data_IF_716034561268
#
_entry.id   IF_716034561268
#
_cell.length_a   1.000
_cell.length_b   1.000
_cell.length_c   1.000
_cell.angle_alpha   90.00
_cell.angle_beta   90.00
_cell.angle_gamma   90.00
#
_symmetry.space_group_name_H-M   'P 1'
#
loop_
_entity.id
_entity.type
_entity.pdbx_description
1 polymer ?
#
# COMPACT_ATOMS: atom_id res chain seq x y z
N UNK A 1 -21.37 7.88 -33.18
CA UNK A 1 -21.59 6.83 -32.69
C UNK A 1 -19.88 5.76 -32.36
N UNK A 2 -19.88 5.98 -30.88
CA UNK A 2 -18.56 5.35 -30.66
C UNK A 2 -19.04 3.86 -30.36
N UNK A 3 -18.67 2.95 -30.73
CA UNK A 3 -18.86 1.93 -31.03
C UNK A 3 -18.33 1.55 -28.98
N UNK A 4 -18.77 1.26 -28.03
CA UNK A 4 -18.28 1.30 -26.80
C UNK A 4 -17.93 -0.46 -26.81
N UNK A 5 -16.69 -0.43 -27.47
CA UNK A 5 -16.43 -2.06 -27.58
C UNK A 5 -16.12 -2.55 -25.99
N UNK A 6 -17.12 -3.69 -25.53
CA UNK A 6 -16.93 -4.30 -23.88
C UNK A 6 -16.05 -4.95 -24.77
N UNK A 7 -14.88 -4.86 -23.28
CA UNK A 7 -13.68 -5.41 -22.96
C UNK A 7 -13.91 -7.06 -22.69
N UNK A 8 -13.96 -7.97 -23.16
CA UNK A 8 -14.57 -9.12 -23.20
C UNK A 8 -13.69 -10.39 -22.94
N UNK A 9 -12.07 -9.87 -23.43
CA UNK A 9 -11.08 -10.84 -22.89
C UNK A 9 -9.78 -9.96 -22.47
N UNK A 10 -8.92 -10.42 -22.41
CA UNK A 10 -7.62 -9.49 -22.18
C UNK A 10 -6.87 -9.01 -23.27
N UNK A 11 -7.37 -10.04 -24.47
CA UNK A 11 -6.42 -9.61 -25.73
C UNK A 11 -7.74 -8.47 -26.47
N UNK A 12 -8.65 -7.62 -25.82
CA UNK A 12 -9.59 -6.66 -26.16
C UNK A 12 -8.74 -4.86 -25.38
N UNK A 13 -7.71 -5.62 -24.83
CA UNK A 13 -6.92 -4.49 -23.90
C UNK A 13 -6.22 -3.76 -24.35
N UNK A 14 -6.22 -2.20 -24.73
CA UNK A 14 -5.39 -1.57 -25.51
C UNK A 14 -4.42 -1.23 -24.85
N UNK A 15 -3.44 -1.53 -24.82
CA UNK A 15 -2.07 -1.06 -24.16
C UNK A 15 -1.29 0.12 -24.51
N UNK A 16 -1.53 1.05 -23.16
CA UNK A 16 -0.96 2.17 -23.48
C UNK A 16 0.78 1.81 -23.70
N UNK A 17 1.22 2.28 -24.78
CA UNK A 17 3.07 2.20 -25.00
C UNK A 17 3.77 2.87 -24.47
N UNK A 18 2.96 4.73 -23.48
CA UNK A 18 3.92 5.38 -23.08
C UNK A 18 4.38 4.35 -21.36
N UNK A 19 5.51 4.60 -20.97
CA UNK A 19 5.80 4.56 -19.61
C UNK A 19 5.78 5.40 -18.38
N UNK A 20 4.78 4.92 -17.67
CA UNK A 20 4.71 6.27 -16.56
C UNK A 20 5.17 5.82 -15.41
N UNK A 21 6.06 6.74 -14.43
CA UNK A 21 6.43 6.64 -13.21
C UNK A 21 5.65 5.72 -12.14
N UNK A 22 5.56 5.01 -11.34
CA UNK A 22 4.40 4.73 -10.26
C UNK A 22 5.20 4.72 -9.28
N UNK A 23 4.57 5.09 -8.73
CA UNK A 23 4.80 5.40 -6.97
C UNK A 23 4.00 5.01 -5.81
N UNK A 24 4.04 3.78 -5.54
CA UNK A 24 3.13 3.15 -4.59
C UNK A 24 3.06 4.56 -2.93
N UNK A 25 1.54 4.17 -2.80
CA UNK A 25 1.16 5.27 -1.52
C UNK A 25 2.24 4.94 -0.19
N UNK A 26 3.09 3.92 0.09
CA UNK A 26 3.98 4.44 1.21
C UNK A 26 5.42 4.76 0.94
N UNK A 27 5.93 4.72 -0.41
CA UNK A 27 7.06 5.57 -0.76
C UNK A 27 6.26 7.30 -1.02
N UNK A 28 4.95 7.38 -1.14
CA UNK A 28 4.23 8.81 -1.29
C UNK A 28 4.35 9.00 -0.02
N UNK A 29 3.74 8.15 0.85
CA UNK A 29 3.44 8.66 2.75
C UNK A 29 5.56 9.61 3.03
N UNK A 30 5.94 8.40 2.87
CA UNK A 30 7.75 8.95 3.23
C UNK A 30 8.34 10.48 2.21
N UNK A 31 7.92 10.55 0.79
CA UNK A 31 8.58 11.50 0.37
C UNK A 31 7.96 12.85 0.52
N UNK A 32 6.86 12.92 1.41
CA UNK A 32 6.29 14.47 2.05
C UNK A 32 6.77 14.74 3.18
N UNK A 33 8.11 13.87 3.92
CA UNK A 33 9.24 14.09 4.71
C UNK A 33 9.66 15.70 4.33
N UNK A 34 9.51 17.23 4.44
CA UNK A 34 10.38 18.39 4.40
C UNK A 34 11.79 17.65 3.73
N UNK A 35 12.35 18.06 2.77
CA UNK A 35 13.63 18.03 2.63
C UNK A 35 14.39 19.83 2.90
N UNK A 36 15.32 19.78 4.33
CA UNK A 36 15.56 20.56 5.10
C UNK A 36 15.16 20.62 6.69
N UNK A 37 16.38 21.71 7.66
CA UNK A 37 15.65 21.55 8.85
C UNK A 37 16.15 20.27 9.60
N UNK A 38 15.55 20.54 10.78
CA UNK A 38 15.49 19.24 11.83
C UNK A 38 14.90 18.30 11.72
N UNK A 39 15.14 16.78 11.88
CA UNK A 39 14.47 15.87 11.72
C UNK A 39 13.11 15.63 12.24
N UNK A 40 13.15 16.49 13.85
CA UNK A 40 11.78 16.67 14.65
C UNK A 40 11.02 17.36 14.12
N UNK A 41 11.14 18.74 13.44
CA UNK A 41 10.35 19.38 13.05
C UNK A 41 9.89 18.93 12.07
N UNK A 42 10.64 18.32 11.05
CA UNK A 42 9.98 17.69 9.85
C UNK A 42 9.09 16.21 9.98
N UNK A 43 9.26 15.62 11.23
CA UNK A 43 8.17 14.28 11.65
C UNK A 43 6.83 14.81 12.11
N UNK A 44 7.28 16.60 12.54
CA UNK A 44 6.06 16.88 13.55
C UNK A 44 5.19 17.39 12.14
N UNK A 45 5.85 18.50 11.37
CA UNK A 45 5.50 18.85 9.78
C UNK A 45 4.62 17.66 9.13
N UNK A 46 5.14 16.60 9.02
CA UNK A 46 4.07 15.42 8.24
C UNK A 46 3.18 15.01 8.89
N UNK A 47 2.84 15.15 10.36
CA UNK A 47 1.52 14.43 11.12
C UNK A 47 0.83 16.11 10.58
N UNK A 48 1.43 16.77 10.20
CA UNK A 48 0.43 18.15 9.69
C UNK A 48 -0.15 18.47 8.12
N UNK A 49 0.61 17.49 7.35
CA UNK A 49 0.67 17.30 5.93
C UNK A 49 0.24 16.48 5.49
N UNK A 50 -0.40 15.56 6.00
CA UNK A 50 -0.51 13.92 5.83
C UNK A 50 -1.69 14.02 4.33
N UNK A 51 -1.26 12.94 3.57
CA UNK A 51 -1.90 13.20 2.23
C UNK A 51 -3.86 12.96 2.47
N UNK A 52 -4.57 13.86 1.85
CA UNK A 52 -6.15 13.38 1.70
C UNK A 52 -6.44 12.07 1.69
N UNK A 53 -7.01 11.62 2.83
CA UNK A 53 -7.41 10.46 3.02
C UNK A 53 -8.57 9.75 2.01
N UNK A 54 -9.29 10.48 1.37
CA UNK A 54 -9.94 10.05 0.54
C UNK A 54 -9.14 9.49 -1.48
N UNK A 55 -8.28 10.38 -1.48
CA UNK A 55 -7.29 10.10 -2.27
C UNK A 55 -6.79 8.65 -2.39
N UNK A 56 -6.38 8.01 -1.19
CA UNK A 56 -5.19 7.05 -0.71
C UNK A 56 -6.67 5.55 -0.78
N UNK A 57 -7.74 6.24 -0.44
CA UNK A 57 -8.70 5.11 -0.35
C UNK A 57 -9.35 4.96 -1.66
N UNK A 58 -9.44 6.01 -2.53
CA UNK A 58 -10.06 5.61 -3.84
C UNK A 58 -8.67 4.98 -4.90
N UNK A 59 -7.64 5.43 -4.63
CA UNK A 59 -6.67 4.46 -5.03
C UNK A 59 -6.40 2.87 -4.66
N UNK A 60 -6.91 2.42 -3.49
CA UNK A 60 -7.05 1.21 -2.92
C UNK A 60 -8.32 0.30 -3.21
N UNK A 61 -9.20 1.32 -3.54
CA UNK A 61 -10.69 0.39 -3.95
C UNK A 61 -10.44 0.80 -5.51
N UNK A 62 -9.72 1.24 -6.23
CA UNK A 62 -9.80 1.19 -7.76
C UNK A 62 -8.84 0.63 -7.86
N UNK A 63 -7.60 -0.04 -7.40
CA UNK A 63 -6.71 -1.49 -7.70
C UNK A 63 -7.18 -2.53 -7.32
N UNK A 64 -8.39 -2.58 -6.06
CA UNK A 64 -9.14 -3.57 -6.04
C UNK A 64 -9.81 -4.01 -7.36
N UNK A 65 -10.86 -2.87 -7.61
CA UNK A 65 -11.41 -3.12 -9.18
C UNK A 65 -11.03 -3.18 -10.01
N UNK A 66 -10.01 -2.89 -10.50
CA UNK A 66 -9.08 -3.52 -11.89
C UNK A 66 -8.64 -4.95 -11.12
N UNK A 67 -8.20 -5.26 -9.91
CA UNK A 67 -8.05 -6.49 -9.56
C UNK A 67 -8.43 -7.63 -10.06
N UNK A 68 -9.78 -7.42 -9.59
CA UNK A 68 -11.04 -7.94 -10.39
C UNK A 68 -11.53 -7.82 -11.56
N UNK A 69 -11.41 -7.04 -11.96
CA UNK A 69 -11.40 -6.63 -13.40
C UNK A 69 -10.69 -7.36 -14.67
N UNK A 70 -9.12 -7.51 -14.04
CA UNK A 70 -8.79 -8.71 -14.48
C UNK A 70 -8.50 -9.68 -14.16
N UNK A 71 -9.17 -10.55 -12.83
CA UNK A 71 -9.65 -11.99 -13.03
C UNK A 71 -10.94 -12.79 -14.24
N UNK A 72 -12.23 -11.54 -14.07
CA UNK A 72 -13.04 -11.61 -15.16
C UNK A 72 -12.63 -11.98 -16.23
N UNK A 73 -11.61 -11.00 -16.62
CA UNK A 73 -11.19 -10.75 -18.28
C UNK A 73 -10.05 -12.11 -18.53
N UNK A 74 -9.37 -12.33 -17.43
CA UNK A 74 -8.66 -13.72 -17.48
C UNK A 74 -9.05 -14.96 -17.42
N UNK A 75 -10.61 -15.09 -17.05
CA UNK A 75 -11.54 -15.87 -17.53
C UNK A 75 -12.27 -16.26 -18.87
N UNK A 76 -11.70 -15.69 -19.55
CA UNK A 76 -11.86 -15.63 -21.03
C UNK A 76 -10.98 -15.87 -22.01
N UNK A 77 -9.81 -16.01 -21.09
CA UNK A 77 -8.26 -15.43 -22.22
C UNK A 77 -7.70 -16.58 -21.82
N UNK A 78 -6.72 -16.97 -23.26
CA UNK A 78 -5.77 -18.17 -23.27
C UNK A 78 -4.79 -17.97 -21.87
N UNK A 79 -4.84 -19.16 -21.29
CA UNK A 79 -3.60 -19.29 -20.76
C UNK A 79 -2.19 -18.67 -20.86
N UNK A 80 -1.81 -18.60 -21.83
CA UNK A 80 -0.82 -18.13 -22.37
C UNK A 80 -0.70 -16.43 -22.35
N UNK A 81 -1.44 -16.12 -22.70
CA UNK A 81 -2.20 -14.61 -22.67
C UNK A 81 -2.35 -13.73 -20.79
N UNK A 82 -3.27 -14.94 -19.96
CA UNK A 82 -3.05 -14.45 -18.58
C UNK A 82 -1.68 -14.30 -18.55
N UNK A 83 -0.45 -15.61 -18.54
CA UNK A 83 0.99 -15.40 -17.98
C UNK A 83 1.42 -14.43 -18.26
N UNK A 84 1.19 -13.43 -19.58
CA UNK A 84 1.66 -12.44 -20.04
C UNK A 84 1.39 -11.29 -19.19
N UNK A 85 0.49 -11.17 -18.71
CA UNK A 85 -0.04 -10.30 -17.86
C UNK A 85 -0.04 -10.18 -15.92
N UNK A 86 0.72 -11.58 -15.56
CA UNK A 86 0.79 -11.76 -14.29
C UNK A 86 1.68 -10.76 -13.48
N UNK A 87 2.43 -10.20 -14.32
CA UNK A 87 3.42 -8.97 -13.60
C UNK A 87 2.62 -7.84 -13.84
N UNK A 88 1.71 -7.49 -14.57
CA UNK A 88 1.01 -6.09 -14.36
C UNK A 88 -0.19 -6.41 -13.03
N UNK A 89 -0.68 -7.80 -13.15
CA UNK A 89 -1.38 -7.93 -11.79
C UNK A 89 -1.36 -7.77 -10.69
N UNK A 90 0.27 -8.77 -10.82
CA UNK A 90 1.31 -8.58 -9.19
C UNK A 90 1.58 -7.60 -8.96
N UNK A 91 1.98 -6.22 -9.59
CA UNK A 91 2.00 -4.78 -9.74
C UNK A 91 0.79 -4.57 -9.56
N UNK A 92 -0.76 -4.18 -9.61
CA UNK A 92 -1.87 -4.04 -9.07
C UNK A 92 -2.11 -4.79 -7.62
N UNK A 93 -1.77 -5.60 -7.51
CA UNK A 93 -1.98 -6.10 -6.06
C UNK A 93 -1.29 -5.58 -5.13
N UNK A 94 0.28 -5.44 -5.53
CA UNK A 94 1.05 -4.60 -4.67
C UNK A 94 0.83 -3.27 -4.56
N UNK A 95 0.03 -2.58 -5.47
CA UNK A 95 -0.24 -1.09 -5.16
C UNK A 95 -1.79 -1.36 -4.41
N UNK A 96 -2.47 -1.75 -4.74
CA UNK A 96 -3.72 -2.05 -3.67
C UNK A 96 -3.37 -2.35 -2.43
N UNK A 97 -2.21 -3.23 -1.79
CA UNK A 97 -2.02 -3.91 -0.60
C UNK A 97 -1.05 -2.33 0.06
N UNK A 98 -0.26 -1.40 -0.96
CA UNK A 98 0.39 -0.54 -0.15
C UNK A 98 -0.82 0.81 0.00
N UNK A 99 -1.29 1.10 -0.53
CA UNK A 99 -2.67 2.05 -0.15
C UNK A 99 -3.61 1.24 0.85
N UNK A 100 -3.85 0.23 0.65
CA UNK A 100 -4.56 0.15 2.00
C UNK A 100 -3.68 0.17 3.51
N UNK A 101 -2.43 -0.14 3.26
CA UNK A 101 -1.42 -0.10 4.37
C UNK A 101 -1.43 1.03 4.84
N UNK A 102 -1.10 2.25 3.37
CA UNK A 102 -1.39 3.61 4.06
C UNK A 102 -2.10 4.29 4.83
N UNK A 103 -3.41 3.50 4.71
CA UNK A 103 -5.03 4.25 5.25
C UNK A 103 -4.92 3.63 6.64
N UNK A 104 -4.56 2.51 6.83
CA UNK A 104 -4.25 1.72 8.35
C UNK A 104 -3.12 2.50 8.99
N UNK A 105 -2.19 2.89 8.05
CA UNK A 105 -1.23 3.63 9.03
C UNK A 105 -1.60 5.04 9.41
N UNK A 106 -1.68 5.83 8.51
CA UNK A 106 -2.35 7.22 8.77
C UNK A 106 -3.22 7.06 10.07
N UNK A 107 -3.32 7.78 11.21
CA UNK A 107 -3.62 8.40 12.24
C UNK A 107 -5.35 9.67 11.79
N UNK A 108 -5.87 8.72 12.33
CA UNK A 108 -7.59 9.28 12.05
C UNK A 108 -7.19 11.09 12.28
N UNK A 109 -7.54 12.02 11.81
CA UNK A 109 -7.65 13.61 12.06
C UNK A 109 -9.26 14.25 12.15
N UNK A 110 -10.52 13.11 11.71
CA UNK A 110 -11.46 13.34 11.58
C UNK A 110 -12.62 12.39 10.85
N UNK A 111 -13.92 12.73 11.24
CA UNK A 111 -14.78 11.33 10.60
C UNK A 111 -14.49 10.72 9.22
N UNK A 112 -14.06 11.76 8.28
CA UNK A 112 -14.10 11.43 6.91
C UNK A 112 -12.52 10.25 6.74
N UNK A 113 -11.75 10.51 8.04
CA UNK A 113 -10.80 9.60 7.92
C UNK A 113 -10.90 8.22 9.03
N UNK A 114 -12.17 7.82 9.21
CA UNK A 114 -12.52 6.96 10.31
C UNK A 114 -13.52 6.01 9.12
N UNK A 115 -14.30 7.08 8.01
CA UNK A 115 -15.11 6.17 7.50
C UNK A 115 -14.20 5.69 5.66
N UNK A 116 -12.86 6.18 5.60
CA UNK A 116 -12.07 5.85 4.32
C UNK A 116 -11.65 4.82 5.09
N UNK A 117 -11.23 4.58 6.05
CA UNK A 117 -10.41 3.40 6.41
C UNK A 117 -11.81 2.28 6.91
N UNK A 118 -12.79 2.68 7.41
CA UNK A 118 -13.74 1.71 7.44
C UNK A 118 -14.05 1.04 6.04
N UNK A 119 -14.29 1.71 5.28
CA UNK A 119 -14.22 1.62 3.90
C UNK A 119 -13.43 0.38 3.24
N UNK A 120 -12.17 0.35 3.27
CA UNK A 120 -11.19 -0.08 2.92
C UNK A 120 -10.35 -1.30 3.65
N UNK A 121 -11.27 -1.66 4.75
CA UNK A 121 -11.49 -2.58 6.13
C UNK A 121 -12.27 -3.60 5.29
N UNK A 122 -13.50 -2.90 4.83
CA UNK A 122 -14.74 -4.09 4.38
C UNK A 122 -14.06 -4.01 2.86
N UNK A 123 -13.25 -3.70 2.33
CA UNK A 123 -13.37 -4.30 1.55
C UNK A 123 -11.98 -5.58 1.50
N UNK A 124 -11.10 -5.21 2.06
CA UNK A 124 -9.85 -6.29 2.88
C UNK A 124 -10.89 -7.30 3.62
N UNK A 125 -11.92 -7.06 4.43
CA UNK A 125 -12.47 -8.16 4.87
C UNK A 125 -13.23 -8.90 4.09
N UNK A 126 -14.00 -8.29 3.29
CA UNK A 126 -14.75 -8.83 2.14
C UNK A 126 -13.46 -9.77 0.96
N UNK A 127 -12.42 -9.26 0.78
CA UNK A 127 -11.66 -10.16 -0.21
C UNK A 127 -11.02 -11.42 0.61
N UNK A 128 -10.82 -11.32 2.20
CA UNK A 128 -10.60 -12.39 3.04
C UNK A 128 -11.01 -13.14 3.36
N UNK A 129 -12.77 -13.35 3.15
CA UNK A 129 -13.96 -14.37 2.83
C UNK A 129 -13.85 -15.17 2.16
N UNK A 130 -13.46 -14.40 1.06
CA UNK A 130 -13.00 -15.66 0.03
C UNK A 130 -12.07 -16.35 -0.23
N UNK A 131 -11.27 -16.33 1.10
CA UNK A 131 -9.54 -17.69 1.31
C UNK A 131 -9.73 -17.83 2.35
N UNK A 132 -9.14 -18.83 2.70
CA UNK A 132 -9.13 -19.79 3.61
C UNK A 132 -8.19 -19.84 4.78
N UNK A 133 -6.90 -18.42 4.52
CA UNK A 133 -6.72 -17.82 5.28
C UNK A 133 -6.50 -16.89 6.53
N UNK A 134 -7.11 -17.53 8.13
CA UNK A 134 -7.48 -17.52 8.76
C UNK A 134 -6.32 -16.65 9.33
N UNK A 135 -4.90 -17.01 9.30
CA UNK A 135 -4.08 -15.36 9.95
C UNK A 135 -3.57 -14.33 9.57
N UNK A 136 -3.90 -14.26 8.09
CA UNK A 136 -4.12 -13.34 7.01
C UNK A 136 -5.55 -12.69 7.55
N UNK A 137 -6.58 -12.99 7.75
CA UNK A 137 -8.31 -12.20 8.55
C UNK A 137 -8.09 -11.88 10.02
N UNK A 138 -6.98 -12.39 10.24
CA UNK A 138 -6.70 -12.05 12.13
C UNK A 138 -5.56 -10.94 11.97
N UNK A 139 -5.03 -10.96 11.77
CA UNK A 139 -3.61 -9.93 11.44
C UNK A 139 -4.54 -8.50 10.71
N UNK A 140 -5.07 -8.89 9.52
CA UNK A 140 -6.29 -7.69 8.99
C UNK A 140 -7.05 -6.92 10.26
N UNK A 141 -7.97 -7.92 10.75
CA UNK A 141 -8.64 -7.39 11.52
C UNK A 141 -7.83 -6.36 12.93
N UNK A 142 -7.14 -6.72 13.11
CA UNK A 142 -5.92 -5.99 14.30
C UNK A 142 -5.34 -4.52 13.52
N UNK A 143 -4.89 -5.21 12.01
CA UNK A 143 -4.42 -3.75 11.21
C UNK A 143 -5.38 -2.68 11.23
N UNK A 144 -6.69 -2.64 10.59
CA UNK A 144 -7.76 -1.83 10.06
C UNK A 144 -8.86 -2.04 11.29
N UNK A 145 -8.74 -2.33 12.45
CA UNK A 145 -9.77 -2.35 13.33
C UNK A 145 -10.97 -2.99 12.66
N UNK A 146 -11.07 -3.63 12.31
CA UNK A 146 -12.84 -4.55 12.09
C UNK A 146 -13.11 -5.05 12.75
N UNK A 147 -14.56 -4.47 12.60
CA UNK A 147 -15.33 -5.25 13.57
C UNK A 147 -15.72 -4.43 14.73
N UNK A 148 -14.95 -3.24 15.16
CA UNK A 148 -14.55 -2.79 16.01
C UNK A 148 -16.10 -1.36 15.98
N UNK A 149 -16.62 -1.03 15.22
CA UNK A 149 -17.52 0.13 14.97
C UNK A 149 -18.34 -0.39 14.28
N UNK A 150 -19.77 -0.25 14.96
CA UNK A 150 -21.34 0.07 14.05
C UNK A 150 -21.24 1.11 13.43
N UNK A 151 -21.68 1.18 12.31
CA UNK A 151 -21.71 2.09 11.45
C UNK A 151 -23.35 2.46 10.77
N UNK A 152 -24.19 3.27 10.57
CA UNK A 152 -25.29 3.33 9.78
C UNK A 152 -25.11 3.74 8.18
N UNK A 153 -26.16 3.33 7.89
CA UNK A 153 -26.71 3.00 5.89
C UNK A 153 -26.39 4.83 5.35
N UNK A 154 -26.96 5.73 6.42
CA UNK A 154 -26.35 7.13 5.79
C UNK A 154 -25.21 7.08 5.38
N UNK A 155 -24.21 6.61 5.99
CA UNK A 155 -22.43 7.02 5.83
C UNK A 155 -22.26 5.87 4.33
N UNK A 156 -23.02 4.98 4.69
CA UNK A 156 -22.38 3.96 3.61
C UNK A 156 -22.97 4.39 1.96
N UNK A 157 -23.81 5.60 2.05
CA UNK A 157 -23.99 6.58 0.46
C UNK A 157 -22.58 7.24 0.32
N UNK A 158 -21.84 7.88 1.57
CA UNK A 158 -21.12 8.33 1.63
C UNK A 158 -19.89 8.39 0.42
N UNK A 159 -19.73 6.35 1.36
CA UNK A 159 -18.90 5.43 0.77
C UNK A 159 -19.27 4.92 -0.90
N UNK A 160 -20.32 5.58 -1.18
CA UNK A 160 -20.73 5.36 -2.65
C UNK A 160 -20.30 6.75 -3.44
N UNK A 161 -19.77 7.55 -3.39
CA UNK A 161 -19.89 8.81 -3.76
C UNK A 161 -17.95 8.82 -3.82
N UNK A 162 -17.34 8.73 -2.93
CA UNK A 162 -15.63 8.59 -3.10
C UNK A 162 -15.52 7.28 -4.23
N UNK A 163 -16.14 6.27 -4.48
CA UNK A 163 -15.54 5.17 -5.47
C UNK A 163 -15.96 5.44 -6.91
N UNK A 164 -17.34 6.78 -6.91
CA UNK A 164 -17.65 7.11 -7.97
C UNK A 164 -16.85 8.16 -8.49
N UNK A 165 -15.69 9.06 -7.80
CA UNK A 165 -14.81 9.76 -8.25
C UNK A 165 -13.49 9.48 -8.30
N UNK A 166 -13.17 8.37 -8.12
CA UNK A 166 -11.56 7.81 -8.81
C UNK A 166 -11.57 8.07 -9.77
N UNK A 167 -11.16 8.66 -11.03
CA UNK A 167 -10.75 8.67 -12.25
C UNK A 167 -9.48 8.13 -12.41
N UNK A 168 -9.48 7.04 -13.46
CA UNK A 168 -7.94 6.96 -13.97
C UNK A 168 -7.27 8.20 -14.97
N UNK A 169 -6.71 8.58 -14.37
CA UNK A 169 -6.24 10.26 -15.08
C UNK A 169 -5.04 9.68 -16.28
N UNK A 170 -5.41 10.58 -17.04
CA UNK A 170 -4.59 10.63 -18.04
C UNK A 170 -3.11 10.86 -18.18
N UNK A 171 -2.45 10.46 -18.87
CA UNK A 171 -0.47 10.92 -18.65
C UNK A 171 -0.38 12.13 -18.63
N UNK A 172 -1.24 12.95 -18.98
CA UNK A 172 -0.99 14.78 -19.00
C UNK A 172 -2.09 15.06 -17.00
N UNK A 173 -2.31 13.99 -16.55
CA UNK A 173 -2.51 14.35 -15.68
C UNK A 173 -1.61 14.46 -14.41
N UNK A 174 -0.76 13.40 -14.74
CA UNK A 174 0.32 13.00 -13.78
C UNK A 174 1.49 14.17 -13.05
N UNK A 175 1.51 13.76 -12.23
CA UNK A 175 2.22 15.23 -11.42
C UNK A 175 3.28 13.95 -10.67
N UNK A 176 4.74 14.96 -11.06
CA UNK A 176 6.09 13.95 -11.13
C UNK A 176 6.46 14.06 -9.63
N UNK A 177 6.42 12.20 -8.94
CA UNK A 177 6.62 11.74 -7.56
C UNK A 177 4.91 12.21 -6.87
N UNK A 178 4.21 11.71 -7.18
CA UNK A 178 3.05 11.69 -6.53
C UNK A 178 2.46 10.26 -6.77
N UNK A 179 1.78 9.54 -5.89
CA UNK A 179 1.01 8.03 -5.95
C UNK A 179 -0.27 8.40 -6.99
N UNK A 180 -0.78 7.70 -7.85
CA UNK A 180 -1.69 7.89 -8.87
C UNK A 180 -2.16 6.05 -8.86
N UNK A 181 -3.42 6.60 -9.33
CA UNK A 181 -4.31 5.19 -9.68
C UNK A 181 -3.70 4.98 -11.27
N UNK A 182 -3.73 3.13 -11.30
CA UNK A 182 -3.31 3.18 -13.11
C UNK A 182 -4.30 1.76 -12.93
N UNK A 183 -4.59 1.46 -14.11
CA UNK A 183 -5.50 0.62 -14.81
C UNK A 183 -4.73 -0.74 -15.72
N UNK A 184 -5.34 -1.77 -16.10
CA UNK A 184 -4.45 -2.78 -16.66
C UNK A 184 -3.88 -2.13 -17.69
N UNK A 185 -4.83 -1.20 -18.49
CA UNK A 185 -4.10 -0.62 -20.12
C UNK A 185 -2.80 -0.21 -20.02
N UNK A 186 -2.33 0.21 -18.43
CA UNK A 186 -0.84 0.62 -18.30
C UNK A 186 0.17 -0.68 -17.90
N UNK A 187 -0.28 -1.93 -18.44
CA UNK A 187 0.39 -2.80 -18.08
C UNK A 187 2.15 -3.32 -17.98
N UNK A 188 2.08 -2.40 -19.49
CA UNK A 188 3.57 -1.71 -19.44
C UNK A 188 4.59 -1.35 -18.24
N UNK A 189 4.03 -0.33 -17.35
CA UNK A 189 4.59 0.83 -16.62
C UNK A 189 4.21 -0.28 -15.40
N UNK A 190 2.88 -0.99 -14.88
CA UNK A 190 2.97 -1.99 -14.13
C UNK A 190 4.45 -2.76 -14.02
N UNK A 191 4.88 -3.98 -15.32
CA UNK A 191 5.48 -4.75 -15.00
C UNK A 191 6.92 -3.70 -15.40
N UNK A 192 7.33 -2.55 -15.33
CA UNK A 192 8.53 -2.06 -15.27
C UNK A 192 8.38 -1.49 -13.66
N UNK A 193 7.56 -1.14 -13.23
CA UNK A 193 7.47 -1.31 -11.39
C UNK A 193 7.82 -1.63 -10.86
N UNK A 194 7.23 -3.41 -11.55
CA UNK A 194 7.61 -4.20 -10.44
C UNK A 194 9.10 -4.81 -10.60
N UNK A 195 9.71 -4.57 -11.96
CA UNK A 195 10.73 -5.29 -12.41
C UNK A 195 12.35 -4.17 -12.07
N UNK A 196 11.49 -3.13 -11.06
CA UNK A 196 12.35 -2.14 -10.12
C UNK A 196 12.05 -1.88 -8.99
N UNK A 197 12.29 -2.79 -8.33
CA UNK A 197 11.74 -2.83 -6.60
C UNK A 197 13.07 -2.08 -5.63
N UNK A 198 12.40 -1.37 -4.56
CA UNK A 198 12.80 -0.70 -3.93
C UNK A 198 14.06 -0.98 -3.29
N UNK A 199 15.21 -0.53 -2.49
CA UNK A 199 16.16 -0.91 -2.21
C UNK A 199 16.06 -1.10 -0.66
N UNK A 200 15.54 -2.34 -0.46
CA UNK A 200 15.19 -2.83 0.66
C UNK A 200 16.35 -2.54 2.19
N UNK A 201 17.95 -3.01 1.69
CA UNK A 201 18.50 -2.71 2.77
C UNK A 201 18.86 -0.70 3.14
N UNK A 202 18.24 -0.43 1.78
CA UNK A 202 18.19 1.46 2.57
C UNK A 202 17.04 1.72 3.06
N UNK A 203 15.88 1.02 2.93
CA UNK A 203 14.62 1.50 3.46
C UNK A 203 14.88 0.51 4.89
N UNK A 204 15.35 -0.16 5.21
CA UNK A 204 15.76 -0.74 6.86
C UNK A 204 16.80 0.05 7.43
N UNK A 205 17.28 0.84 6.89
CA UNK A 205 18.65 1.01 7.65
C UNK A 205 17.79 2.95 8.05
N UNK A 206 17.05 3.24 6.89
CA UNK A 206 16.15 4.79 7.11
C UNK A 206 15.09 3.99 8.16
N UNK A 207 14.48 2.72 8.79
CA UNK A 207 13.61 2.68 9.13
C UNK A 207 14.18 2.53 10.84
N UNK A 208 15.22 1.66 10.53
CA UNK A 208 16.26 2.08 12.07
C UNK A 208 16.30 3.54 12.78
N UNK A 209 16.82 4.30 11.64
CA UNK A 209 17.32 6.16 12.12
C UNK A 209 15.81 6.10 12.82
N UNK A 210 14.42 6.26 11.96
CA UNK A 210 13.29 6.74 12.11
C UNK A 210 13.04 6.08 13.54
N UNK A 211 13.00 4.62 13.54
CA UNK A 211 12.79 4.33 15.52
C UNK A 211 13.43 5.10 16.33
N UNK A 212 14.89 5.10 15.93
CA UNK A 212 15.58 5.71 17.09
C UNK A 212 15.68 6.97 17.33
N UNK A 213 14.98 7.76 16.41
CA UNK A 213 14.55 9.33 16.67
C UNK A 213 13.11 8.95 17.56
N UNK A 214 12.28 8.12 16.90
CA UNK A 214 11.25 7.83 17.57
C UNK A 214 11.28 7.90 19.55
N UNK A 215 12.75 6.56 19.75
CA UNK A 215 13.01 6.21 21.13
C UNK A 215 13.29 7.44 21.77
N UNK A 216 13.88 8.30 21.21
CA UNK A 216 14.88 9.50 21.74
C UNK A 216 13.18 10.64 22.11
N UNK A 217 12.68 10.92 21.22
CA UNK A 217 11.23 11.74 21.89
C UNK A 217 10.65 11.31 22.60
N UNK A 218 10.53 9.83 22.99
CA UNK A 218 9.72 9.08 23.69
C UNK A 218 10.48 9.82 25.18
N UNK A 219 12.03 9.32 25.07
CA UNK A 219 12.35 9.75 26.43
C UNK A 219 12.69 11.35 26.50
N UNK A 220 12.95 12.10 25.76
CA UNK A 220 12.36 13.66 25.91
C UNK A 220 11.19 14.02 26.31
N UNK A 221 9.89 13.61 26.46
CA UNK A 221 8.99 13.72 26.29
C UNK A 221 8.24 12.97 27.94
N UNK A 222 9.22 11.97 28.63
CA UNK A 222 9.14 11.00 29.84
C UNK A 222 9.90 11.76 30.85
N UNK A 223 11.04 12.87 30.56
CA UNK A 223 12.28 13.23 31.15
C UNK A 223 11.96 14.67 31.55
N UNK A 224 11.24 15.64 30.62
CA UNK A 224 10.96 16.77 30.11
C UNK A 224 10.40 17.25 31.25
N UNK A 225 10.04 18.51 32.37
CA UNK A 225 9.02 19.53 32.38
C UNK A 225 8.76 20.58 31.47
N UNK A 226 8.27 20.03 30.15
CA UNK A 226 7.66 20.55 29.01
C UNK A 226 6.24 21.20 29.00
N UNK A 227 6.69 22.75 28.76
CA UNK A 227 5.22 23.50 28.09
C UNK A 227 4.33 22.73 27.47
N UNK A 228 3.06 22.82 27.49
CA UNK A 228 2.32 21.94 26.49
C UNK A 228 2.58 22.36 24.73
N UNK A 229 3.35 23.73 23.98
CA UNK A 229 3.49 23.50 23.16
C UNK A 229 4.82 22.43 22.49
N UNK A 230 5.73 22.70 23.44
CA UNK A 230 6.68 21.59 23.11
C UNK A 230 6.15 20.31 23.73
N UNK A 231 5.71 20.11 24.68
CA UNK A 231 4.87 18.49 24.18
C UNK A 231 4.17 18.06 23.53
N UNK A 232 3.24 19.21 22.69
CA UNK A 232 2.66 18.72 21.10
C UNK A 232 3.71 18.69 20.40
N UNK A 233 4.50 19.49 20.41
CA UNK A 233 5.02 19.14 19.58
C UNK A 233 6.28 18.03 19.16
N UNK A 234 6.58 17.62 20.22
CA UNK A 234 7.45 16.17 20.31
C UNK A 234 6.72 14.89 20.65
N UNK A 235 5.38 15.69 20.83
CA UNK A 235 4.55 13.96 20.34
C UNK A 235 4.25 13.94 19.17
N UNK A 236 3.90 15.15 18.10
CA UNK A 236 3.91 15.04 16.75
C UNK A 236 5.00 14.21 16.03
N UNK A 237 6.32 14.98 16.60
CA UNK A 237 7.40 14.33 15.71
C UNK A 237 8.17 12.85 16.19
N UNK A 238 7.43 12.17 17.40
CA UNK A 238 7.24 11.07 17.60
C UNK A 238 6.16 10.28 17.14
N UNK A 239 5.22 10.70 16.69
CA UNK A 239 4.22 10.39 15.68
C UNK A 239 4.88 9.89 14.64
N UNK A 240 5.11 11.20 13.86
CA UNK A 240 5.57 11.29 12.60
C UNK A 240 6.79 10.43 12.16
N UNK A 241 7.74 10.27 13.16
CA UNK A 241 8.92 9.09 12.73
C UNK A 241 8.34 7.51 12.75
N UNK A 242 7.67 7.17 13.92
CA UNK A 242 6.62 5.98 13.59
C UNK A 242 5.72 5.56 12.41
N UNK A 243 5.27 6.74 12.10
CA UNK A 243 4.83 6.56 10.71
C UNK A 243 5.46 6.44 9.29
N UNK A 244 6.63 7.04 9.31
CA UNK A 244 7.69 6.21 8.42
C UNK A 244 8.14 5.56 8.44
N UNK A 245 8.71 5.08 9.79
CA UNK A 245 9.43 3.78 10.56
C UNK A 245 8.36 1.96 9.58
N UNK A 246 6.92 2.69 9.79
CA UNK A 246 5.86 1.70 9.82
C UNK A 246 5.79 1.33 8.10
N UNK A 247 5.36 2.76 7.83
CA UNK A 247 6.04 2.66 6.00
C UNK A 247 6.94 2.27 5.36
N UNK A 248 7.96 1.97 5.80
CA UNK A 248 9.52 1.62 5.42
C UNK A 248 8.80 0.45 4.96
N UNK A 249 8.96 -0.54 6.90
CA UNK A 249 8.94 -1.42 7.19
C UNK A 249 7.69 -2.67 6.40
N UNK A 250 6.60 -1.90 6.54
CA UNK A 250 5.77 -2.18 5.44
C UNK A 250 5.63 -2.55 4.13
N UNK A 251 6.55 -1.41 3.26
CA UNK A 251 7.53 -1.31 1.56
C UNK A 251 8.58 -2.41 1.85
N UNK A 252 9.10 -3.22 2.19
CA UNK A 252 10.54 -3.91 2.86
C UNK A 252 9.65 -5.31 2.97
N UNK A 253 8.55 -5.51 3.45
CA UNK A 253 7.66 -6.52 3.63
C UNK A 253 7.01 -7.23 2.49
N UNK A 254 6.34 -5.78 1.79
CA UNK A 254 5.36 -6.28 0.45
C UNK A 254 6.42 -6.70 -0.39
N UNK A 255 7.77 -6.02 -1.29
CA UNK A 255 8.68 -6.61 -1.88
C UNK A 255 9.47 -7.44 -1.58
N UNK A 256 9.58 -8.29 -0.47
CA UNK A 256 10.72 -9.19 -0.09
C UNK A 256 10.53 -10.22 -1.00
N UNK A 257 9.75 -10.53 -0.69
CA UNK A 257 8.80 -12.12 -1.58
C UNK A 257 9.64 -11.87 -3.24
N UNK A 258 9.78 -10.68 -4.04
CA UNK A 258 10.27 -10.26 -5.58
C UNK A 258 11.94 -10.21 -5.48
N UNK A 259 12.73 -10.07 -4.73
CA UNK A 259 13.64 -10.35 -4.51
C UNK A 259 14.27 -11.23 -4.17
N UNK A 260 15.76 -11.31 -4.65
CA UNK A 260 16.14 -12.89 -4.19
C UNK A 260 16.72 -12.96 -2.96
N UNK A 261 17.21 -12.00 -2.26
CA UNK A 261 17.74 -11.62 -0.63
C UNK A 261 16.42 -11.22 0.02
N UNK A 262 15.54 -11.41 -0.42
CA UNK A 262 14.19 -10.21 0.11
C UNK A 262 14.15 -11.17 1.19
N UNK A 263 14.09 -12.40 1.52
CA UNK A 263 13.92 -12.77 3.03
C UNK A 263 14.71 -12.53 4.02
N UNK A 264 16.10 -12.35 4.10
CA UNK A 264 16.80 -12.20 5.63
C UNK A 264 16.32 -10.67 5.28
N UNK A 265 16.06 -9.41 4.67
CA UNK A 265 15.88 -8.16 4.85
C UNK A 265 14.71 -8.14 5.44
N UNK A 266 13.20 -8.94 5.15
CA UNK A 266 12.28 -8.84 5.40
C UNK A 266 12.05 -9.63 7.27
N UNK A 267 13.14 -10.46 7.60
CA UNK A 267 13.69 -11.23 9.01
C UNK A 267 13.98 -9.43 9.64
N UNK A 268 15.02 -9.21 9.02
CA UNK A 268 15.54 -7.89 9.95
C UNK A 268 14.15 -6.46 9.92
N UNK A 269 13.53 -6.10 9.03
CA UNK A 269 12.61 -5.37 9.11
C UNK A 269 11.37 -5.60 10.31
N UNK A 270 11.09 -7.49 10.21
CA UNK A 270 10.32 -7.59 11.62
C UNK A 270 10.41 -7.91 12.67
N UNK A 271 11.85 -7.87 12.48
CA UNK A 271 12.95 -7.83 13.83
C UNK A 271 12.87 -6.38 14.56
N UNK A 272 12.98 -4.99 13.22
CA UNK A 272 12.65 -3.65 14.32
C UNK A 272 11.44 -3.71 14.65
N UNK A 273 10.70 -3.83 13.71
CA UNK A 273 8.99 -3.78 14.22
C UNK A 273 8.40 -4.09 15.63
N UNK A 274 9.50 -5.01 16.56
CA UNK A 274 9.29 -4.94 17.58
C UNK A 274 9.28 -3.58 18.65
N UNK A 275 9.89 -2.56 17.74
CA UNK A 275 10.23 -0.69 18.22
C UNK A 275 9.34 0.17 18.21
N UNK A 276 8.41 -0.28 17.47
CA UNK A 276 6.87 0.18 16.91
C UNK A 276 6.12 0.58 18.48
N UNK A 277 6.27 1.59 19.29
CA UNK A 277 5.42 1.81 20.54
C UNK A 277 3.94 1.77 19.91
N UNK A 278 3.28 2.10 19.17
CA UNK A 278 2.06 1.48 18.87
C UNK A 278 1.74 -0.17 18.46
N UNK A 279 0.98 -0.87 19.41
CA UNK A 279 0.51 -2.52 18.76
C UNK A 279 -0.38 -2.50 17.39
N UNK A 280 -0.66 -1.21 17.40
CA UNK A 280 -1.43 -1.09 15.96
C UNK A 280 -0.62 -1.27 14.50
N UNK A 281 0.34 -0.45 14.58
CA UNK A 281 1.37 0.16 13.41
C UNK A 281 2.26 -1.53 13.65
N UNK A 282 2.63 -2.58 14.94
CA UNK A 282 2.73 -3.74 14.65
C UNK A 282 2.39 -4.76 13.86
N UNK A 283 0.84 -4.60 13.94
CA UNK A 283 0.25 -5.56 13.41
C UNK A 283 0.03 -4.80 11.58
N UNK A 284 -0.41 -3.56 11.42
CA UNK A 284 0.07 -3.43 10.15
C UNK A 284 1.16 -4.25 9.58
N UNK A 285 2.29 -3.95 9.87
CA UNK A 285 3.02 -4.50 9.60
C UNK A 285 3.54 -5.92 8.93
N UNK A 286 2.91 -6.71 9.78
CA UNK A 286 2.42 -8.28 10.14
C UNK A 286 1.85 -8.51 9.16
N UNK A 287 1.04 -7.24 9.09
CA UNK A 287 0.13 -7.80 7.69
C UNK A 287 0.61 -7.36 6.52
N UNK A 288 1.07 -6.59 6.20
CA UNK A 288 2.20 -6.57 5.02
C UNK A 288 3.14 -7.40 4.42
N UNK A 289 3.57 -8.37 6.18
CA UNK A 289 4.28 -9.36 5.52
C UNK A 289 3.77 -10.68 5.17
N UNK A 290 2.51 -10.91 5.41
CA UNK A 290 2.04 -12.21 4.88
C UNK A 290 0.91 -11.38 3.26
N UNK A 291 0.81 -10.31 3.09
CA UNK A 291 0.25 -9.63 1.89
C UNK A 291 1.42 -9.98 1.25
N UNK A 292 2.78 -9.31 1.52
CA UNK A 292 4.00 -9.68 0.54
C UNK A 292 4.55 -11.51 0.14
N UNK A 293 3.76 -11.86 1.55
CA UNK A 293 4.23 -13.64 0.81
C UNK A 293 3.06 -14.02 -0.23
N UNK A 294 1.93 -13.76 0.09
CA UNK A 294 0.88 -13.88 -1.23
C UNK A 294 1.23 -13.49 -2.08
N UNK A 295 2.33 -11.92 -2.30
CA UNK A 295 2.46 -11.60 -3.85
C UNK A 295 3.96 -12.38 -4.41
N UNK A 296 4.68 -12.54 -3.67
CA UNK A 296 5.99 -13.37 -3.89
C UNK A 296 5.41 -14.86 -4.10
N UNK A 297 4.40 -15.01 -3.64
CA UNK A 297 3.55 -16.64 -4.76
C UNK A 297 3.22 -16.20 -6.04
N UNK A 298 2.02 -15.38 -6.47
CA UNK A 298 1.84 -14.69 -7.01
C UNK A 298 2.64 -14.60 -8.33
N UNK A 299 3.96 -13.95 -8.11
CA UNK A 299 5.18 -13.67 -8.95
C UNK A 299 5.62 -15.57 -9.12
N UNK A 300 6.26 -16.18 -8.04
CA UNK A 300 6.46 -17.28 -8.74
C UNK A 300 5.84 -18.47 -9.35
N UNK A 301 4.58 -18.05 -9.10
CA UNK A 301 3.99 -19.19 -10.04
C UNK A 301 4.02 -18.66 -11.38
N UNK A 302 4.34 -17.41 -11.79
CA UNK A 302 3.95 -17.50 -13.51
C UNK A 302 5.99 -17.87 -13.72
N UNK A 303 6.71 -17.65 -12.94
CA UNK A 303 8.20 -18.46 -13.39
C UNK A 303 8.10 -20.00 -13.34
N UNK A 304 7.06 -20.77 -12.58
CA UNK A 304 6.60 -22.02 -12.94
C UNK A 304 5.82 -22.52 -14.44
N UNK A 305 5.08 -21.46 -14.80
CA UNK A 305 4.27 -21.49 -15.68
C UNK A 305 5.04 -21.24 -16.80
N UNK A 306 5.89 -20.63 -16.85
CA UNK A 306 7.37 -20.03 -18.02
C UNK A 306 8.21 -21.31 -18.53
N UNK A 307 8.48 -21.62 -16.94
CA UNK A 307 9.22 -22.74 -16.80
C UNK A 307 8.81 -24.52 -17.51
N UNK A 308 7.84 -24.59 -17.33
CA UNK A 308 6.82 -25.66 -17.56
C UNK A 308 6.30 -25.65 -19.03
N UNK A 309 6.17 -24.43 -19.76
CA UNK A 309 5.40 -24.68 -21.43
C UNK A 309 6.99 -24.59 -22.05
N UNK A 310 8.07 -23.76 -21.61
CA UNK A 310 9.36 -24.22 -22.32
C UNK A 310 9.94 -25.95 -22.06
N UNK A 311 9.92 -26.69 -21.16
CA UNK A 311 10.16 -27.77 -21.47
C UNK A 311 9.11 -28.62 -22.11
N UNK A 312 7.69 -27.95 -22.36
CA UNK A 312 6.98 -28.82 -23.11
C UNK A 312 7.05 -28.20 -25.04
N UNK A 313 7.73 -27.08 -25.31
CA UNK A 313 8.36 -26.62 -26.38
C UNK A 313 9.86 -27.16 -26.74
#
# INVERSE_FOLDING_TARGET
MSITISNSSLADIALEPDLRPVIDDLDGLTRRLPRGGSRERNYADLVTSLPPVSDVAGRALGFAAETQRFLALAGSSPPALVSSFLEALTALCLLNAASALTIAIIPPQGVDYVLARALVADSVDASLRQGDDAAMAQTAALAFTIGSAGFDIAEAKRKAFVIETATIPRTEDLREGEPTILAIEQAHSLTAFLRHPPRLEALAQRAALELHDADRFTLAIDEGDLGHEALDHLERARQGASLVAAGDLARICLHAGLVVDGRAIKEKALALTERLGEPRLRSIVAFAALAGDALGDLHRSRRRFIDEVRLLS
#
